data_IF_418160040818
#
_entry.id   IF_418160040818
#
_cell.length_a   1.000
_cell.length_b   1.000
_cell.length_c   1.000
_cell.angle_alpha   90.00
_cell.angle_beta   90.00
_cell.angle_gamma   90.00
#
_symmetry.space_group_name_H-M   'P 1'
#
loop_
_entity.id
_entity.type
_entity.pdbx_description
1 polymer ?
#
# COMPACT_ATOMS: atom_id res chain seq x y z
N UNK A 1 -5.40 14.29 25.20
CA UNK A 1 -3.92 14.08 24.63
C UNK A 1 -4.41 13.07 23.90
N UNK A 2 -3.60 13.01 22.97
CA UNK A 2 -3.56 11.36 21.88
C UNK A 2 -2.64 10.81 22.43
N UNK A 3 -2.61 9.23 22.92
CA UNK A 3 -1.86 8.58 23.87
C UNK A 3 -0.34 8.36 22.75
N UNK A 4 0.52 8.34 23.50
CA UNK A 4 1.85 8.25 22.70
C UNK A 4 2.58 6.76 21.97
N UNK A 5 1.44 6.19 22.33
CA UNK A 5 1.66 4.82 22.09
C UNK A 5 2.71 4.36 21.14
N UNK A 6 3.66 3.70 21.55
CA UNK A 6 4.82 3.31 20.64
C UNK A 6 4.60 1.84 19.40
N UNK A 7 4.61 3.04 18.10
CA UNK A 7 4.29 2.15 16.90
C UNK A 7 5.19 0.84 16.49
N UNK A 8 4.98 -0.38 17.02
CA UNK A 8 6.20 -0.97 16.86
C UNK A 8 5.80 -2.08 15.87
N UNK A 9 6.52 -1.46 14.32
CA UNK A 9 6.14 -2.43 12.96
C UNK A 9 7.75 -4.09 12.98
N UNK A 10 6.73 -4.78 12.55
CA UNK A 10 7.72 -5.64 11.59
C UNK A 10 7.97 -5.78 10.39
N UNK A 11 9.46 -5.16 9.83
CA UNK A 11 10.00 -4.67 8.29
C UNK A 11 10.26 -6.32 7.64
N UNK A 12 9.65 -7.67 8.69
CA UNK A 12 9.88 -8.82 7.56
C UNK A 12 8.55 -8.83 6.34
N UNK A 13 8.95 -8.91 5.07
CA UNK A 13 8.04 -8.92 3.62
C UNK A 13 6.99 -7.54 3.44
N UNK A 14 7.68 -6.35 4.27
CA UNK A 14 7.53 -5.18 3.90
C UNK A 14 8.38 -4.55 2.32
N UNK A 15 7.93 -3.82 1.22
CA UNK A 15 8.55 -3.32 0.62
C UNK A 15 9.26 -1.79 0.80
N UNK A 16 10.60 -1.55 0.84
CA UNK A 16 11.75 -0.71 1.41
C UNK A 16 10.98 0.22 1.39
N UNK A 17 10.57 1.05 0.30
CA UNK A 17 10.12 2.37 0.37
C UNK A 17 8.53 2.80 0.12
N UNK A 18 7.72 1.89 0.00
CA UNK A 18 6.24 2.02 0.56
C UNK A 18 6.33 1.84 2.13
N UNK A 19 7.35 1.40 3.04
CA UNK A 19 7.39 1.10 4.41
C UNK A 19 7.86 2.25 4.54
N UNK A 20 9.25 3.09 3.95
CA UNK A 20 9.84 3.93 4.47
C UNK A 20 8.70 5.40 4.53
N UNK A 21 8.12 5.45 3.13
CA UNK A 21 7.54 6.64 3.22
C UNK A 21 6.00 6.86 4.25
N UNK A 22 5.42 5.49 4.72
CA UNK A 22 4.35 5.63 4.87
C UNK A 22 5.23 6.13 7.04
N UNK A 23 6.15 5.13 7.08
CA UNK A 23 6.69 5.57 8.61
C UNK A 23 7.13 6.80 8.13
N UNK A 24 7.90 7.67 7.86
CA UNK A 24 8.03 9.05 7.04
C UNK A 24 6.78 10.09 7.90
N UNK A 25 5.95 9.44 7.19
CA UNK A 25 4.26 10.33 7.44
C UNK A 25 4.00 10.28 8.92
N UNK A 26 4.32 9.23 9.07
CA UNK A 26 3.75 8.95 10.68
C UNK A 26 4.93 9.91 11.53
N UNK A 27 5.82 9.64 11.63
CA UNK A 27 6.65 10.46 12.37
C UNK A 27 6.86 11.74 12.54
N UNK A 28 6.32 12.36 11.17
CA UNK A 28 6.22 14.10 11.14
C UNK A 28 4.77 14.23 11.97
N UNK A 29 4.34 13.40 11.75
CA UNK A 29 2.79 13.66 12.82
C UNK A 29 3.00 13.04 14.21
N UNK A 30 4.18 13.39 14.59
CA UNK A 30 4.40 13.06 15.96
C UNK A 30 4.47 11.88 16.66
N UNK A 31 4.29 10.66 15.81
CA UNK A 31 4.00 9.62 16.32
C UNK A 31 5.50 8.62 16.70
N UNK A 32 5.81 8.07 18.13
CA UNK A 32 7.10 7.17 18.07
C UNK A 32 6.58 5.71 17.07
N UNK A 33 7.69 5.82 16.56
CA UNK A 33 7.70 4.51 15.45
C UNK A 33 9.06 3.74 15.80
N UNK A 34 8.91 2.46 15.76
CA UNK A 34 10.16 1.38 16.12
C UNK A 34 10.04 0.74 14.99
N UNK A 35 10.90 0.02 13.55
CA UNK A 35 10.61 -0.52 13.09
C UNK A 35 11.43 -2.15 13.37
N UNK A 36 11.84 -3.03 13.33
CA UNK A 36 11.56 -3.97 13.97
C UNK A 36 12.92 -5.14 12.81
N UNK A 37 13.08 -5.69 12.79
CA UNK A 37 13.51 -6.97 11.49
C UNK A 37 13.63 -6.07 10.37
N UNK A 38 14.99 -5.57 10.15
CA UNK A 38 15.15 -4.63 9.18
C UNK A 38 15.67 -5.71 7.81
N UNK A 39 16.41 -6.76 8.33
CA UNK A 39 16.79 -7.70 7.69
C UNK A 39 16.10 -8.46 6.67
N UNK A 40 14.57 -8.03 7.00
CA UNK A 40 13.60 -9.21 6.42
C UNK A 40 12.78 -8.68 5.67
N UNK A 41 13.17 -6.86 5.48
CA UNK A 41 13.04 -5.72 4.12
C UNK A 41 12.64 -6.60 2.67
N UNK A 42 11.89 -6.18 2.12
CA UNK A 42 11.99 -6.28 0.60
C UNK A 42 12.39 -5.36 -0.01
N UNK A 43 12.96 -5.77 -1.55
CA UNK A 43 13.35 -4.83 -2.59
C UNK A 43 12.60 -5.13 -3.59
N UNK A 44 11.50 -4.44 -4.56
CA UNK A 44 11.42 -5.50 -5.97
C UNK A 44 12.56 -5.34 -6.83
N UNK A 45 12.46 -6.28 -7.86
CA UNK A 45 13.19 -6.41 -9.24
C UNK A 45 14.30 -7.24 -8.88
N UNK A 46 15.34 -8.03 -9.13
CA UNK A 46 16.05 -9.34 -9.23
C UNK A 46 17.15 -8.75 -8.32
N UNK A 47 18.01 -9.41 -7.27
CA UNK A 47 18.75 -9.27 -6.23
C UNK A 47 19.93 -8.93 -7.33
N UNK A 48 20.39 -8.99 -8.30
CA UNK A 48 21.75 -8.15 -9.22
C UNK A 48 21.84 -6.85 -9.39
N UNK A 49 20.52 -6.62 -10.13
CA UNK A 49 20.13 -5.03 -10.01
C UNK A 49 20.19 -3.88 -8.86
N UNK A 50 19.80 -4.50 -7.80
CA UNK A 50 19.75 -4.17 -6.67
C UNK A 50 20.83 -4.47 -5.80
N UNK A 51 21.98 -5.30 -6.47
CA UNK A 51 23.36 -5.13 -5.91
C UNK A 51 24.04 -3.86 -6.57
N UNK A 52 24.03 -4.52 -8.09
CA UNK A 52 24.38 -3.23 -8.90
C UNK A 52 24.01 -1.53 -8.35
N UNK A 53 22.56 -1.29 -8.20
CA UNK A 53 22.54 -0.08 -7.85
C UNK A 53 23.32 0.32 -6.62
N UNK A 54 23.47 -0.25 -5.51
CA UNK A 54 23.98 -0.41 -4.57
C UNK A 54 25.68 -0.19 -4.52
N UNK A 55 26.23 -0.78 -5.12
CA UNK A 55 27.63 -0.99 -5.69
C UNK A 55 27.66 0.62 -6.46
N UNK A 56 26.61 1.06 -6.90
CA UNK A 56 26.98 2.52 -8.06
C UNK A 56 26.68 3.51 -7.05
N UNK A 57 25.74 3.04 -5.61
CA UNK A 57 25.89 4.14 -4.74
C UNK A 57 27.21 3.77 -3.92
N UNK A 58 28.03 3.68 -4.11
CA UNK A 58 29.36 3.19 -3.49
C UNK A 58 30.36 3.92 -3.71
N UNK A 59 30.47 3.83 -5.29
CA UNK A 59 31.36 4.43 -6.08
C UNK A 59 32.11 6.17 -5.58
N UNK A 60 30.06 6.52 -5.10
CA UNK A 60 30.27 8.30 -4.47
C UNK A 60 30.90 8.56 -3.68
N UNK A 61 31.84 8.73 -3.69
CA UNK A 61 33.39 9.60 -2.51
C UNK A 61 33.67 10.59 -2.87
N UNK A 62 33.74 11.46 -1.92
CA UNK A 62 34.65 13.11 -2.13
C UNK A 62 36.01 12.23 -2.19
N UNK A 63 36.48 13.53 -3.73
CA UNK A 63 37.81 12.74 -4.28
C UNK A 63 38.95 13.14 -3.14
N UNK A 64 38.76 14.52 -2.46
CA UNK A 64 39.57 15.61 -1.68
C UNK A 64 39.86 14.44 -0.01
N UNK A 65 39.20 14.37 0.28
CA UNK A 65 38.78 13.78 1.65
C UNK A 65 37.44 12.91 1.71
N UNK A 66 37.67 11.26 1.41
CA UNK A 66 36.66 10.35 1.79
C UNK A 66 35.53 10.31 2.90
N UNK A 67 36.23 10.90 3.92
CA UNK A 67 35.64 10.59 5.13
C UNK A 67 34.79 11.23 5.59
N UNK A 68 35.16 13.13 4.86
CA UNK A 68 34.06 13.99 5.06
C UNK A 68 32.71 13.64 3.65
N UNK A 69 33.26 12.59 2.71
CA UNK A 69 31.91 12.36 1.83
C UNK A 69 30.98 11.90 2.38
N UNK A 70 29.93 11.22 1.25
CA UNK A 70 28.66 10.61 1.43
C UNK A 70 29.00 9.40 2.27
N UNK A 71 28.82 8.67 4.02
CA UNK A 71 28.88 7.95 4.71
C UNK A 71 27.95 6.56 4.12
N UNK A 72 28.56 5.38 3.78
CA UNK A 72 28.02 4.18 3.20
C UNK A 72 27.82 3.27 4.10
N UNK A 73 26.64 3.24 5.00
CA UNK A 73 26.19 2.17 6.18
C UNK A 73 25.61 1.11 5.26
N UNK A 74 25.92 -0.21 5.96
CA UNK A 74 25.85 -1.46 6.00
C UNK A 74 24.88 -2.06 5.71
N UNK A 75 24.89 -1.69 7.26
CA UNK A 75 23.50 -2.60 8.19
C UNK A 75 22.25 -1.99 7.82
N UNK A 76 21.37 -3.09 7.61
CA UNK A 76 19.49 -3.18 7.31
C UNK A 76 18.83 -2.49 7.73
N UNK A 77 18.88 -2.01 9.00
CA UNK A 77 18.76 -1.03 9.90
C UNK A 77 18.99 0.37 9.23
N UNK A 78 20.15 0.66 9.01
CA UNK A 78 20.80 1.96 8.84
C UNK A 78 20.32 2.20 7.02
N UNK A 79 20.35 1.34 6.46
CA UNK A 79 19.82 1.24 4.99
C UNK A 79 18.47 1.72 4.90
N UNK A 80 17.50 1.45 5.76
CA UNK A 80 16.21 1.63 6.03
C UNK A 80 15.99 3.31 6.62
N UNK A 81 17.37 3.13 7.44
CA UNK A 81 16.87 4.48 8.14
C UNK A 81 17.16 5.66 7.37
N UNK A 82 18.45 5.36 6.25
CA UNK A 82 18.68 6.22 5.37
C UNK A 82 17.58 6.93 4.29
N UNK A 83 16.80 5.69 4.09
CA UNK A 83 15.78 5.82 3.33
C UNK A 83 14.56 6.93 4.00
N UNK A 84 14.27 6.62 4.94
CA UNK A 84 13.56 7.48 5.94
C UNK A 84 14.34 8.87 5.64
N UNK A 85 15.20 9.18 6.00
CA UNK A 85 15.72 9.98 6.55
C UNK A 85 15.90 11.06 4.59
N UNK A 86 15.58 10.35 3.87
CA UNK A 86 15.68 11.02 2.51
C UNK A 86 14.40 11.65 2.09
N UNK A 87 13.42 10.96 2.90
CA UNK A 87 11.99 11.55 2.68
C UNK A 87 11.55 12.63 4.16
N UNK A 88 12.46 12.98 4.66
CA UNK A 88 12.38 13.79 5.78
C UNK A 88 12.91 14.99 5.62
N UNK A 89 12.73 16.44 5.91
CA UNK A 89 13.36 17.46 5.74
C UNK A 89 14.45 17.34 7.24
N UNK A 90 15.28 16.85 7.45
CA UNK A 90 16.32 16.50 8.27
C UNK A 90 17.54 17.21 8.13
N UNK A 91 17.39 18.61 7.54
CA UNK A 91 18.26 19.46 8.03
C UNK A 91 17.81 20.96 8.95
N UNK A 92 15.85 21.02 8.77
CA UNK A 92 15.59 21.57 9.37
C UNK A 92 15.43 20.84 11.17
N UNK A 93 15.33 22.08 12.10
CA UNK A 93 14.53 21.38 13.35
C UNK A 93 13.85 19.89 13.50
N UNK A 94 12.77 20.85 13.07
CA UNK A 94 11.21 19.32 13.14
C UNK A 94 11.91 18.32 12.46
N UNK A 95 12.58 18.28 11.38
CA UNK A 95 13.10 17.30 10.44
C UNK A 95 13.79 16.28 11.26
N UNK A 96 14.70 17.14 12.47
CA UNK A 96 15.29 16.22 13.15
C UNK A 96 14.76 15.69 14.55
N UNK A 97 14.07 16.59 15.16
CA UNK A 97 13.35 15.86 16.13
C UNK A 97 11.80 14.91 15.43
N UNK A 98 11.72 15.00 14.28
CA UNK A 98 10.80 13.61 13.81
C UNK A 98 12.15 12.24 13.21
N UNK A 99 12.94 12.57 13.11
CA UNK A 99 14.05 11.40 13.11
C UNK A 99 14.29 10.90 14.10
N UNK A 100 14.62 11.51 15.46
CA UNK A 100 14.51 10.74 17.16
C UNK A 100 13.57 9.91 17.50
N UNK A 101 12.43 9.97 16.78
CA UNK A 101 11.23 9.16 16.84
C UNK A 101 11.05 8.24 16.69
N UNK A 102 12.26 8.09 15.68
CA UNK A 102 12.49 6.91 14.62
C UNK A 102 13.45 5.99 15.72
N UNK A 103 13.36 4.96 15.83
CA UNK A 103 13.95 3.59 16.24
C UNK A 103 14.05 1.99 14.86
N UNK A 104 15.25 2.18 14.47
CA UNK A 104 15.20 0.88 13.77
C UNK A 104 16.18 -0.59 14.19
N UNK A 105 16.31 -1.36 13.96
CA UNK A 105 16.70 -2.60 14.48
C UNK A 105 16.65 -3.68 13.43
N UNK A 106 17.89 -4.40 13.50
CA UNK A 106 18.23 -6.02 12.87
C UNK A 106 17.85 -6.89 13.92
N UNK A 107 16.85 -7.99 13.68
CA UNK A 107 16.14 -8.64 14.70
C UNK A 107 15.79 -8.29 15.49
N UNK A 108 15.11 -8.62 16.50
CA UNK A 108 14.15 -7.93 17.61
C UNK A 108 14.87 -7.84 18.97
N UNK A 109 15.35 -7.15 19.17
CA UNK A 109 16.09 -7.04 20.44
C UNK A 109 15.00 -6.82 21.79
N UNK A 110 15.46 -7.03 23.19
CA UNK A 110 14.23 -6.30 24.09
C UNK A 110 14.65 -5.18 24.15
N UNK A 111 13.18 -4.35 24.63
CA UNK A 111 12.15 -5.16 25.15
C UNK A 111 10.71 -5.27 24.19
N UNK A 112 11.45 -5.27 22.67
CA UNK A 112 10.58 -5.39 21.95
C UNK A 112 9.76 -6.76 21.87
N UNK A 113 10.63 -8.06 22.15
CA UNK A 113 10.04 -9.39 22.09
C UNK A 113 8.74 -9.45 22.95
N UNK A 114 8.62 -9.08 23.71
CA UNK A 114 7.48 -9.15 24.41
C UNK A 114 6.27 -8.44 23.52
N UNK A 115 6.25 -7.29 23.16
CA UNK A 115 5.00 -6.57 22.54
C UNK A 115 4.87 -7.14 21.21
N UNK A 116 3.51 -6.41 20.97
CA UNK A 116 2.76 -7.13 19.81
C UNK A 116 3.34 -5.98 18.77
N UNK A 117 3.94 -6.83 17.86
CA UNK A 117 4.48 -5.73 16.64
C UNK A 117 2.54 -6.30 15.41
N UNK A 118 2.78 -4.37 15.17
CA UNK A 118 2.07 -4.88 13.94
C UNK A 118 2.46 -4.77 12.53
N UNK A 119 1.65 -4.27 10.87
CA UNK A 119 2.03 -4.89 10.16
C UNK A 119 1.41 -3.37 8.97
N UNK A 120 1.89 -3.37 7.97
CA UNK A 120 1.56 -2.10 7.19
C UNK A 120 1.05 -2.58 6.09
N UNK A 121 -0.41 -3.34 5.43
CA UNK A 121 -0.78 -3.94 4.69
C UNK A 121 -0.44 -3.10 3.06
N UNK A 122 -0.32 -2.05 2.84
CA UNK A 122 -0.06 -0.91 1.92
C UNK A 122 0.87 -1.06 1.39
N UNK A 123 1.98 -1.36 2.55
CA UNK A 123 3.32 -1.72 1.73
C UNK A 123 4.04 -3.33 1.68
N UNK A 124 3.12 -4.13 1.85
CA UNK A 124 3.37 -5.71 2.10
C UNK A 124 3.89 -6.05 0.77
N UNK A 125 4.90 -6.84 0.71
CA UNK A 125 4.97 -7.79 -0.83
C UNK A 125 4.19 -8.75 -1.24
N UNK A 126 3.24 -9.38 -0.92
CA UNK A 126 2.18 -10.06 -1.07
C UNK A 126 1.04 -9.59 -1.92
N UNK A 127 0.44 -8.29 -0.56
CA UNK A 127 -0.11 -7.16 -1.17
C UNK A 127 0.00 -6.18 -2.63
N UNK A 128 1.40 -5.94 -2.74
CA UNK A 128 1.84 -4.91 -3.76
C UNK A 128 2.80 -5.48 -4.84
N UNK A 129 3.01 -6.51 -4.72
CA UNK A 129 3.93 -7.20 -6.06
C UNK A 129 3.11 -8.60 -6.77
N UNK A 130 2.54 -8.93 -7.53
CA UNK A 130 2.21 -10.14 -8.50
C UNK A 130 3.17 -11.16 -8.33
N UNK A 131 2.78 -12.56 -7.94
CA UNK A 131 3.89 -13.60 -7.45
C UNK A 131 4.97 -14.12 -8.47
N UNK A 132 4.65 -13.69 -9.61
CA UNK A 132 6.17 -14.08 -10.84
C UNK A 132 7.02 -12.96 -10.56
N UNK A 133 7.02 -12.27 -9.91
CA UNK A 133 7.99 -10.67 -9.69
C UNK A 133 9.02 -11.09 -8.98
N UNK A 134 10.24 -11.24 -9.52
CA UNK A 134 11.46 -11.76 -8.60
C UNK A 134 11.71 -10.37 -7.79
N UNK A 135 11.96 -10.35 -6.43
CA UNK A 135 12.70 -9.66 -5.39
C UNK A 135 13.80 -9.87 -5.08
N UNK A 136 14.05 -8.81 -3.91
CA UNK A 136 15.64 -9.16 -3.15
C UNK A 136 14.93 -8.94 -1.87
N UNK A 137 15.92 -9.54 -0.85
CA UNK A 137 15.86 -9.15 0.49
C UNK A 137 17.10 -8.51 0.93
N UNK A 138 16.71 -7.69 1.56
CA UNK A 138 17.72 -6.71 2.19
C UNK A 138 18.69 -7.04 3.37
N UNK A 139 18.68 -8.42 3.94
CA UNK A 139 19.37 -8.48 4.85
C UNK A 139 20.93 -9.55 3.80
N UNK A 140 20.78 -10.22 2.97
CA UNK A 140 21.77 -10.72 2.01
C UNK A 140 21.97 -9.30 0.72
N UNK A 141 21.35 -8.80 0.58
CA UNK A 141 21.74 -7.22 -0.33
C UNK A 141 22.74 -6.51 0.85
N UNK A 142 22.28 -6.50 1.95
CA UNK A 142 23.77 -5.53 3.25
C UNK A 142 24.99 -6.39 3.35
N UNK A 143 24.87 -7.90 3.56
CA UNK A 143 25.96 -8.61 3.66
C UNK A 143 26.64 -9.16 2.05
N UNK A 144 26.40 -8.57 1.31
CA UNK A 144 26.86 -8.73 -0.22
C UNK A 144 27.99 -7.85 -0.61
N UNK A 145 27.03 -6.48 0.53
CA UNK A 145 28.09 -5.24 0.38
C UNK A 145 28.82 -4.46 1.59
N UNK A 146 29.16 -5.80 2.67
CA UNK A 146 30.11 -5.99 3.85
C UNK A 146 29.48 -5.65 5.44
N UNK A 147 27.81 -6.03 5.35
CA UNK A 147 27.21 -6.47 6.55
C UNK A 147 28.03 -7.46 7.26
N UNK A 148 29.00 -7.17 8.41
CA UNK A 148 29.52 -8.56 9.33
C UNK A 148 28.64 -8.98 10.07
N UNK A 149 27.07 -8.73 10.62
CA UNK A 149 26.33 -8.94 11.39
C UNK A 149 25.37 -10.08 11.34
N UNK A 150 25.26 -10.62 9.46
CA UNK A 150 24.01 -11.73 9.80
C UNK A 150 24.01 -12.83 10.48
N UNK A 151 25.04 -13.36 10.84
CA UNK A 151 25.32 -14.70 11.59
C UNK A 151 25.12 -14.64 12.72
N UNK A 152 25.11 -13.58 13.23
CA UNK A 152 24.41 -13.50 14.85
C UNK A 152 23.43 -13.04 14.75
N UNK A 153 22.81 -11.84 13.94
CA UNK A 153 21.49 -11.64 14.02
C UNK A 153 20.92 -12.57 14.00
N UNK A 154 20.95 -13.62 13.23
CA UNK A 154 20.39 -14.87 12.65
C UNK A 154 20.15 -16.15 14.00
N UNK A 155 21.43 -16.21 14.35
CA UNK A 155 21.12 -17.03 15.95
C UNK A 155 20.53 -16.50 17.04
N UNK A 156 20.99 -15.00 17.16
CA UNK A 156 20.17 -14.34 18.18
C UNK A 156 18.29 -14.29 18.24
N UNK A 157 18.07 -14.27 16.59
CA UNK A 157 16.64 -14.31 15.89
C UNK A 157 15.67 -15.89 16.58
N UNK A 158 17.09 -17.36 16.29
CA UNK A 158 16.54 -18.37 16.35
C UNK A 158 16.31 -18.82 17.98
N UNK A 159 17.14 -18.14 18.59
CA UNK A 159 17.17 -18.11 20.66
C UNK A 159 15.85 -17.23 21.10
N UNK A 160 15.28 -16.59 20.12
CA UNK A 160 14.29 -15.72 20.35
C UNK A 160 12.96 -16.84 19.75
N UNK A 161 13.06 -17.00 18.77
CA UNK A 161 11.98 -17.94 17.75
C UNK A 161 11.70 -19.33 18.80
N UNK A 162 12.68 -19.83 19.73
CA UNK A 162 12.18 -20.55 20.52
C UNK A 162 11.32 -20.34 21.92
N UNK A 163 12.31 -19.36 22.57
CA UNK A 163 11.39 -18.84 23.15
C UNK A 163 10.22 -17.97 22.87
N UNK A 164 9.91 -17.78 22.19
CA UNK A 164 8.48 -16.99 21.42
C UNK A 164 7.75 -18.58 21.06
N UNK A 165 8.37 -19.82 20.98
CA UNK A 165 7.38 -20.98 20.82
C UNK A 165 7.11 -21.59 22.05
N UNK A 166 7.57 -21.72 23.04
CA UNK A 166 7.53 -22.06 24.53
C UNK A 166 6.42 -21.04 25.09
N UNK A 167 6.52 -19.63 25.01
CA UNK A 167 5.86 -18.38 25.08
C UNK A 167 4.20 -18.68 24.51
N UNK A 168 4.47 -19.31 23.13
CA UNK A 168 2.90 -19.37 22.43
C UNK A 168 2.33 -21.09 23.50
N UNK A 169 2.81 -21.87 23.28
CA UNK A 169 2.88 -23.11 23.86
C UNK A 169 1.92 -23.46 24.97
N UNK A 170 2.67 -22.18 26.13
CA UNK A 170 1.95 -21.71 27.42
C UNK A 170 0.47 -21.01 27.24
N UNK A 171 0.71 -19.80 26.31
CA UNK A 171 -0.02 -19.73 26.05
C UNK A 171 -1.79 -20.45 25.13
N UNK A 172 -1.59 -20.77 24.27
CA UNK A 172 -2.25 -22.29 23.54
C UNK A 172 -2.87 -22.90 25.01
N UNK A 173 -2.20 -23.37 26.00
CA UNK A 173 -3.01 -23.88 27.11
C UNK A 173 -3.97 -23.07 27.92
N UNK A 174 -3.04 -22.28 28.04
CA UNK A 174 -3.77 -21.18 29.19
C UNK A 174 -5.45 -20.83 28.00
N UNK A 175 -5.65 -21.03 27.18
CA UNK A 175 -6.82 -20.32 26.57
C UNK A 175 -7.43 -21.71 26.16
N UNK A 176 -6.99 -23.18 25.65
CA UNK A 176 -7.69 -24.49 26.59
C UNK A 176 -8.34 -23.99 27.49
N UNK A 177 -7.78 -23.92 28.50
CA UNK A 177 -8.50 -23.88 30.18
C UNK A 177 -9.50 -22.99 30.00
N UNK A 178 -9.04 -21.63 30.05
CA UNK A 178 -10.37 -20.61 30.30
C UNK A 178 -11.35 -21.39 29.18
N UNK A 179 -11.32 -21.80 27.75
CA UNK A 179 -12.23 -21.70 27.14
C UNK A 179 -13.42 -23.28 27.82
N UNK A 180 -12.72 -24.03 28.64
CA UNK A 180 -13.08 -25.42 29.49
C UNK A 180 -13.97 -24.43 30.82
N UNK A 181 -13.08 -23.45 31.10
CA UNK A 181 -14.03 -22.81 32.14
C UNK A 181 -15.18 -22.41 32.07
N UNK A 182 -14.94 -21.61 30.78
CA UNK A 182 -16.26 -20.65 30.12
C UNK A 182 -17.47 -21.77 30.23
N UNK A 183 -17.25 -22.86 29.62
CA UNK A 183 -17.81 -24.13 29.59
C UNK A 183 -18.57 -24.53 30.55
N UNK A 184 -17.65 -24.78 32.06
CA UNK A 184 -18.21 -25.09 33.00
C UNK A 184 -18.30 -24.30 33.82
N UNK A 185 -18.76 -23.47 33.49
CA UNK A 185 -19.77 -22.39 34.54
C UNK A 185 -20.81 -21.94 33.24
N UNK A 186 -20.95 -22.01 32.49
CA UNK A 186 -22.01 -21.70 31.36
C UNK A 186 -23.49 -21.32 31.80
N UNK A 187 -23.92 -21.89 32.67
CA UNK A 187 -25.18 -21.72 33.11
C UNK A 187 -25.42 -20.65 34.36
N UNK A 188 -23.81 -20.21 35.02
CA UNK A 188 -24.12 -19.67 35.83
C UNK A 188 -23.32 -18.03 35.53
N UNK A 189 -23.33 -17.94 34.20
CA UNK A 189 -22.81 -17.14 33.24
C UNK A 189 -23.80 -16.04 32.53
N UNK A 190 -24.74 -17.27 32.13
CA UNK A 190 -25.55 -16.94 30.84
C UNK A 190 -26.79 -15.52 30.91
N UNK A 191 -26.85 -15.20 32.31
CA UNK A 191 -27.53 -13.77 32.17
C UNK A 191 -26.95 -12.61 31.66
N UNK A 192 -25.22 -12.73 31.72
CA UNK A 192 -24.14 -12.00 31.39
C UNK A 192 -24.16 -11.79 29.89
N UNK A 193 -23.90 -13.66 29.82
CA UNK A 193 -23.64 -13.73 28.31
C UNK A 193 -24.95 -13.27 27.36
N UNK A 194 -26.49 -13.28 27.85
CA UNK A 194 -27.25 -12.82 27.20
C UNK A 194 -27.29 -11.09 26.96
N UNK A 195 -26.77 -10.41 27.70
CA UNK A 195 -26.81 -8.98 27.84
C UNK A 195 -25.70 -8.63 26.75
N UNK A 196 -24.68 -9.38 26.71
CA UNK A 196 -23.20 -9.13 25.70
C UNK A 196 -23.57 -9.48 24.73
N UNK A 197 -24.44 -10.54 23.97
CA UNK A 197 -25.11 -10.88 22.71
C UNK A 197 -26.35 -9.61 22.16
N UNK A 198 -27.00 -9.45 23.15
CA UNK A 198 -28.04 -8.27 22.83
C UNK A 198 -26.80 -6.72 22.43
N UNK A 199 -25.58 -6.54 23.06
CA UNK A 199 -25.19 -5.72 22.35
C UNK A 199 -23.87 -5.70 21.13
N UNK A 200 -24.11 -7.49 20.88
CA UNK A 200 -22.99 -7.23 19.57
C UNK A 200 -21.92 -7.86 20.25
N UNK A 201 -21.30 -7.97 21.37
CA UNK A 201 -20.10 -8.21 22.17
C UNK A 201 -19.55 -9.41 21.95
N UNK A 202 -20.87 -10.37 22.01
CA UNK A 202 -20.47 -11.80 21.47
C UNK A 202 -20.86 -12.55 20.64
N UNK A 203 -20.61 -12.28 19.36
CA UNK A 203 -21.20 -12.64 18.27
C UNK A 203 -20.84 -14.44 18.30
N UNK A 204 -22.32 -14.79 17.96
CA UNK A 204 -22.49 -16.48 17.99
C UNK A 204 -21.45 -17.20 17.47
N UNK A 205 -21.01 -18.44 17.67
CA UNK A 205 -19.91 -18.77 17.34
C UNK A 205 -21.06 -19.55 15.79
N UNK A 206 -20.62 -18.81 14.49
CA UNK A 206 -20.81 -19.40 13.41
C UNK A 206 -20.92 -21.10 13.22
N UNK A 207 -21.85 -22.10 12.50
CA UNK A 207 -21.43 -23.78 12.79
C UNK A 207 -19.89 -23.81 12.10
N UNK A 208 -18.80 -24.38 12.80
CA UNK A 208 -17.62 -24.94 12.52
C UNK A 208 -17.42 -25.13 11.90
N UNK A 209 -18.20 -26.03 10.87
CA UNK A 209 -17.76 -26.33 9.81
C UNK A 209 -18.32 -26.12 8.13
N UNK A 210 -18.06 -26.08 7.63
CA UNK A 210 -19.19 -26.29 5.78
C UNK A 210 -19.50 -27.10 5.52
N UNK A 211 -18.72 -28.33 5.89
CA UNK A 211 -18.79 -29.69 5.81
C UNK A 211 -20.03 -29.93 6.67
N UNK A 212 -20.24 -29.71 7.85
CA UNK A 212 -22.01 -30.29 9.05
C UNK A 212 -23.01 -29.73 8.04
N UNK A 213 -22.92 -28.56 7.14
CA UNK A 213 -24.29 -28.00 6.03
C UNK A 213 -24.24 -29.00 5.51
N UNK A 214 -22.92 -29.28 4.65
CA UNK A 214 -23.00 -30.00 3.31
C UNK A 214 -23.53 -31.43 4.04
N UNK A 215 -23.32 -31.97 4.93
CA UNK A 215 -23.37 -33.38 5.65
C UNK A 215 -24.62 -33.24 5.89
N UNK A 216 -25.67 -31.97 6.27
CA UNK A 216 -27.04 -32.04 6.33
C UNK A 216 -27.73 -31.90 5.05
N UNK A 217 -27.40 -31.45 4.30
CA UNK A 217 -27.77 -31.02 2.80
C UNK A 217 -27.94 -32.32 2.01
N UNK A 218 -26.96 -33.14 2.02
CA UNK A 218 -26.55 -34.32 1.28
C UNK A 218 -27.50 -34.99 1.91
N UNK A 219 -28.00 -35.55 3.47
CA UNK A 219 -28.57 -36.32 4.01
C UNK A 219 -30.05 -36.09 3.37
N UNK A 220 -30.33 -34.81 3.15
CA UNK A 220 -32.44 -34.33 2.88
C UNK A 220 -32.10 -35.15 0.99
N UNK A 221 -31.35 -35.76 0.25
CA UNK A 221 -30.79 -36.02 -1.06
C UNK A 221 -31.11 -37.33 -0.71
N UNK A 222 -30.94 -38.20 0.58
CA UNK A 222 -31.14 -39.97 0.00
C UNK A 222 -32.36 -40.43 0.38
N UNK A 223 -33.24 -39.28 0.10
CA UNK A 223 -34.77 -40.06 0.57
C UNK A 223 -35.54 -39.70 -0.42
N UNK A 224 -34.96 -39.77 -1.77
CA UNK A 224 -35.75 -40.30 -3.07
C UNK A 224 -35.40 -40.92 -3.58
N UNK A 225 -36.25 -42.15 -3.85
CA UNK A 225 -35.89 -43.50 -4.62
C UNK A 225 -35.36 -42.91 -6.26
N UNK A 226 -34.24 -43.70 -6.69
CA UNK A 226 -33.73 -43.61 -8.61
C UNK A 226 -35.46 -44.10 -9.04
N UNK A 227 -35.60 -42.77 -10.49
CA UNK A 227 -36.37 -43.35 -11.11
C UNK A 227 -35.81 -44.23 -12.44
N UNK A 228 -36.25 -45.16 -12.31
CA UNK A 228 -35.17 -46.49 -13.95
C UNK A 228 -36.21 -47.42 -13.84
N UNK A 229 -37.13 -48.17 -15.38
CA UNK A 229 -37.77 -48.55 -15.87
C UNK A 229 -39.59 -48.51 -15.98
N UNK A 230 -40.04 -48.12 -16.52
CA UNK A 230 -41.47 -48.10 -17.05
C UNK A 230 -41.70 -49.83 -17.63
N UNK A 231 -42.54 -50.39 -17.03
CA UNK A 231 -43.33 -51.16 -18.13
C UNK A 231 -45.05 -51.13 -18.52
N UNK A 232 -45.31 -51.14 -19.61
CA UNK A 232 -46.21 -50.67 -19.97
C UNK A 232 -47.40 -51.87 -19.69
N UNK A 233 -48.63 -51.93 -18.70
CA UNK A 233 -49.53 -52.59 -19.08
C UNK A 233 -51.20 -52.20 -18.52
N UNK A 234 -51.81 -51.21 -18.92
CA UNK A 234 -53.03 -50.45 -18.97
C UNK A 234 -54.12 -51.49 -18.90
N UNK A 235 -54.61 -52.62 -18.27
CA UNK A 235 -56.02 -52.72 -18.42
C UNK A 235 -56.36 -53.52 -17.02
N UNK A 236 -57.62 -53.27 -17.00
CA UNK A 236 -58.65 -54.10 -16.23
C UNK A 236 -58.32 -53.44 -14.31
N UNK A 237 -60.09 -53.44 -13.64
CA UNK A 237 -60.28 -52.42 -12.65
C UNK A 237 -59.39 -51.14 -12.35
N UNK A 238 -59.97 -49.92 -12.29
CA UNK A 238 -61.60 -49.95 -11.57
C UNK A 238 -62.00 -48.79 -10.58
N UNK A 239 -62.29 -47.57 -10.82
CA UNK A 239 -63.56 -46.91 -9.67
C UNK A 239 -62.11 -45.94 -9.07
N UNK A 240 -62.70 -44.61 -9.46
CA UNK A 240 -63.39 -43.59 -8.31
C UNK A 240 -62.50 -42.29 -7.76
N UNK A 241 -62.85 -41.10 -8.28
CA UNK A 241 -62.30 -39.79 -7.65
C UNK A 241 -60.51 -39.56 -8.13
N UNK A 242 -60.91 -37.83 -7.48
CA UNK A 242 -60.77 -36.74 -9.02
C UNK A 242 -59.78 -36.44 -9.04
N UNK A 243 -59.55 -36.05 -10.39
CA UNK A 243 -58.76 -35.17 -11.06
C UNK A 243 -59.28 -33.61 -10.90
N UNK A 244 -58.51 -32.59 -10.11
CA UNK A 244 -58.18 -31.45 -9.86
C UNK A 244 -57.12 -31.00 -9.19
N UNK A 245 -56.13 -31.79 -8.20
CA UNK A 245 -54.72 -31.25 -7.74
C UNK A 245 -53.20 -30.98 -8.02
N UNK A 246 -53.23 -31.83 -9.81
CA UNK A 246 -52.27 -32.04 -10.51
C UNK A 246 -51.63 -30.36 -11.46
N UNK A 247 -52.68 -29.69 -12.24
CA UNK A 247 -52.50 -28.87 -12.81
C UNK A 247 -52.45 -27.49 -12.26
N UNK A 248 -52.39 -27.60 -11.03
CA UNK A 248 -51.90 -26.02 -10.40
C UNK A 248 -50.66 -25.81 -10.20
N UNK A 249 -49.71 -27.31 -9.33
CA UNK A 249 -48.38 -27.29 -9.14
C UNK A 249 -47.61 -26.86 -11.13
N UNK A 250 -47.96 -27.71 -11.74
CA UNK A 250 -47.42 -27.38 -12.92
C UNK A 250 -47.24 -26.12 -13.42
N UNK A 251 -48.24 -25.56 -13.60
CA UNK A 251 -48.38 -24.18 -14.23
C UNK A 251 -47.06 -22.95 -12.74
N UNK A 252 -47.32 -23.31 -11.30
CA UNK A 252 -46.84 -22.49 -10.12
C UNK A 252 -44.81 -22.93 -10.71
N UNK A 253 -44.71 -24.19 -11.18
CA UNK A 253 -43.45 -24.32 -11.33
C UNK A 253 -42.89 -23.94 -12.77
N UNK A 254 -43.93 -23.55 -14.04
CA UNK A 254 -43.38 -22.74 -15.10
C UNK A 254 -43.37 -21.07 -14.98
N UNK A 255 -44.44 -20.84 -14.08
CA UNK A 255 -44.27 -19.48 -13.70
C UNK A 255 -43.11 -18.86 -12.71
N UNK A 256 -42.14 -19.85 -12.22
CA UNK A 256 -41.42 -18.97 -11.50
C UNK A 256 -40.40 -19.48 -11.99
N UNK A 257 -39.99 -20.31 -12.93
CA UNK A 257 -38.85 -20.54 -14.01
C UNK A 257 -38.88 -19.32 -14.95
N UNK A 258 -40.39 -18.82 -15.80
CA UNK A 258 -40.04 -17.84 -16.28
C UNK A 258 -39.66 -16.28 -15.78
N UNK A 259 -40.01 -16.18 -14.38
CA UNK A 259 -39.83 -15.11 -13.14
C UNK A 259 -38.76 -15.11 -13.40
N UNK A 260 -37.54 -16.31 -13.03
CA UNK A 260 -36.34 -16.11 -12.65
C UNK A 260 -35.22 -15.65 -14.07
N UNK A 261 -36.05 -16.22 -15.59
CA UNK A 261 -36.00 -16.30 -16.64
C UNK A 261 -35.51 -14.75 -16.84
N UNK A 262 -36.55 -13.63 -16.78
CA UNK A 262 -36.68 -12.31 -17.38
C UNK A 262 -36.04 -11.97 -16.14
N UNK A 263 -35.83 -12.38 -15.25
CA UNK A 263 -34.94 -11.78 -13.80
C UNK A 263 -33.25 -11.35 -14.18
N UNK A 264 -33.04 -12.85 -14.95
CA UNK A 264 -31.72 -13.23 -15.22
C UNK A 264 -31.42 -12.17 -16.48
N UNK A 265 -32.31 -12.19 -17.56
CA UNK A 265 -31.89 -11.80 -18.90
C UNK A 265 -32.23 -10.05 -18.55
N UNK A 266 -33.15 -9.39 -17.33
CA UNK A 266 -33.01 -8.30 -17.15
C UNK A 266 -31.71 -7.74 -16.38
N UNK A 267 -30.87 -8.70 -15.31
CA UNK A 267 -29.76 -8.40 -14.83
C UNK A 267 -28.83 -8.24 -16.08
N UNK A 268 -28.74 -9.52 -16.98
CA UNK A 268 -27.99 -9.26 -17.64
C UNK A 268 -27.85 -7.82 -18.72
N UNK A 269 -28.97 -6.99 -19.21
CA UNK A 269 -29.83 -5.94 -20.02
C UNK A 269 -28.79 -4.75 -18.80
N UNK A 270 -28.79 -4.85 -17.82
CA UNK A 270 -28.20 -3.49 -16.78
C UNK A 270 -26.89 -3.71 -16.61
N UNK A 271 -26.08 -5.28 -16.77
CA UNK A 271 -25.08 -5.30 -16.43
C UNK A 271 -24.45 -4.88 -17.78
N UNK A 272 -24.67 -5.10 -18.81
CA UNK A 272 -24.49 -4.79 -20.37
C UNK A 272 -24.26 -3.67 -20.62
N UNK A 273 -25.54 -2.20 -19.89
CA UNK A 273 -24.86 -0.88 -20.38
C UNK A 273 -24.55 -0.20 -19.05
N UNK A 274 -24.61 -1.17 -17.90
CA UNK A 274 -23.23 -0.51 -16.84
C UNK A 274 -22.33 -0.63 -17.54
N UNK A 275 -21.43 -1.68 -18.55
CA UNK A 275 -20.25 -2.23 -19.05
C UNK A 275 -19.81 -1.33 -20.09
N UNK A 276 -21.03 -0.84 -21.21
CA UNK A 276 -20.68 0.19 -22.52
C UNK A 276 -20.57 1.20 -21.73
N UNK A 277 -21.67 2.13 -20.97
CA UNK A 277 -21.43 3.36 -20.04
C UNK A 277 -19.75 3.21 -19.58
N UNK A 278 -19.11 2.17 -19.27
CA UNK A 278 -17.60 2.23 -18.78
C UNK A 278 -16.84 2.33 -19.60
N UNK A 279 -17.08 2.58 -20.69
CA UNK A 279 -16.44 1.56 -22.64
C UNK A 279 -16.70 3.32 -23.03
N UNK A 280 -17.54 4.01 -23.16
CA UNK A 280 -17.91 4.95 -22.98
C UNK A 280 -17.37 6.11 -22.63
N UNK A 281 -17.05 6.17 -21.69
CA UNK A 281 -15.65 7.15 -20.73
C UNK A 281 -14.60 6.84 -20.60
N UNK A 282 -14.03 7.15 -21.79
CA UNK A 282 -12.59 7.39 -21.76
C UNK A 282 -11.78 8.63 -20.84
N UNK A 283 -10.70 7.75 -20.09
CA UNK A 283 -10.91 8.17 -18.38
C UNK A 283 -10.24 9.94 -18.39
N UNK A 284 -11.07 10.63 -17.99
CA UNK A 284 -10.40 11.58 -17.84
C UNK A 284 -10.77 11.63 -16.06
N UNK A 285 -9.63 11.26 -15.47
CA UNK A 285 -9.38 11.13 -13.76
C UNK A 285 -8.51 11.42 -12.97
N UNK A 286 -8.32 13.33 -14.02
CA UNK A 286 -7.50 13.80 -13.27
C UNK A 286 -7.85 15.52 -13.90
N UNK A 287 -7.46 16.16 -12.94
CA UNK A 287 -8.02 17.78 -13.46
C UNK A 287 -9.23 18.57 -13.67
N UNK A 288 -10.27 18.11 -13.16
CA UNK A 288 -11.24 18.97 -12.62
C UNK A 288 -11.49 19.42 -11.20
N UNK A 289 -11.08 19.32 -10.48
CA UNK A 289 -10.94 20.19 -8.86
C UNK A 289 -10.13 21.31 -8.71
N UNK A 290 -9.64 22.30 -9.51
CA UNK A 290 -8.85 23.45 -9.09
C UNK A 290 -9.45 24.66 -9.73
N UNK A 291 -10.39 24.36 -10.50
CA UNK A 291 -11.12 25.41 -10.72
C UNK A 291 -11.89 26.59 -10.88
N UNK A 292 -12.72 25.64 -9.53
CA UNK A 292 -14.06 26.33 -9.25
C UNK A 292 -13.56 26.94 -7.49
N UNK A 293 -12.44 26.88 -6.64
CA UNK A 293 -12.24 27.59 -5.57
C UNK A 293 -11.13 28.48 -5.72
N UNK A 294 -12.23 29.62 -6.75
CA UNK A 294 -11.27 30.75 -7.34
C UNK A 294 -12.32 32.12 -6.58
N UNK A 295 -13.53 31.82 -6.69
CA UNK A 295 -14.69 32.87 -6.15
C UNK A 295 -15.25 32.18 -5.30
N UNK A 296 -15.03 31.74 -4.12
CA UNK A 296 -15.60 31.71 -2.81
C UNK A 296 -14.36 32.11 -1.32
N UNK A 297 -14.57 33.30 -2.06
CA UNK A 297 -13.43 34.45 -0.74
C UNK A 297 -13.62 35.77 -0.97
N UNK A 298 -14.93 35.99 -1.25
CA UNK A 298 -15.08 37.23 -1.49
C UNK A 298 -15.56 37.83 -0.28
N UNK A 299 -14.77 38.42 0.29
CA UNK A 299 -14.77 38.88 1.88
C UNK A 299 -15.91 39.84 2.37
N UNK A 300 -17.48 39.47 2.98
CA UNK A 300 -17.85 40.14 3.39
C UNK A 300 -17.77 41.08 4.23
N UNK A 301 -16.56 42.21 3.99
CA UNK A 301 -16.28 43.34 5.04
C UNK A 301 -17.47 44.32 5.45
N UNK A 302 -17.96 43.78 5.96
CA UNK A 302 -19.24 44.79 6.85
C UNK A 302 -18.94 45.61 8.31
N UNK A 303 -18.17 46.51 7.72
CA UNK A 303 -17.83 47.35 9.04
C UNK A 303 -18.45 48.70 8.99
N UNK A 304 -19.37 49.19 10.25
CA UNK A 304 -20.30 50.27 10.24
C UNK A 304 -18.77 51.43 10.09
N UNK A 305 -19.45 52.77 9.42
CA UNK A 305 -18.99 54.29 10.02
C UNK A 305 -17.32 54.16 9.66
N UNK A 306 -17.11 55.26 9.20
CA UNK A 306 -17.49 56.31 8.51
C UNK A 306 -16.97 57.40 7.42
N UNK A 307 -17.06 57.77 5.97
CA UNK A 307 -16.38 58.77 5.60
C UNK A 307 -15.50 59.80 5.52
N UNK A 308 -14.98 60.08 5.10
CA UNK A 308 -13.92 61.50 4.29
C UNK A 308 -13.01 61.29 3.18
N UNK A 309 -12.99 62.54 2.43
CA UNK A 309 -12.08 62.93 1.25
C UNK A 309 -11.16 62.24 0.62
N UNK A 310 -10.96 61.47 -0.18
CA UNK A 310 -10.42 62.26 -1.67
C UNK A 310 -9.40 63.09 -1.63
N UNK A 311 -8.11 62.53 -3.18
CA UNK A 311 -8.21 62.61 -4.08
C UNK A 311 -6.92 61.56 -4.86
N UNK A 312 -7.27 60.37 -5.36
CA UNK A 312 -7.03 60.87 -7.31
C UNK A 312 -5.49 61.28 -7.25
N UNK A 313 -4.75 60.91 -8.67
CA UNK A 313 -4.91 59.68 -9.31
C UNK A 313 -3.33 59.96 -9.57
N UNK A 314 -2.81 58.61 -10.13
CA UNK A 314 -2.84 57.51 -10.75
C UNK A 314 -1.89 56.16 -10.61
N UNK A 315 -2.33 55.26 -11.24
CA UNK A 315 -2.08 54.11 -12.77
C UNK A 315 -1.04 54.49 -13.30
N UNK A 316 0.02 54.08 -14.40
CA UNK A 316 -0.86 52.90 -14.67
C UNK A 316 0.83 51.65 -15.37
N UNK A 317 0.63 50.21 -15.67
CA UNK A 317 1.31 49.32 -16.16
C UNK A 317 2.54 49.01 -15.92
N UNK A 318 3.05 47.66 -15.93
CA UNK A 318 2.33 46.85 -16.15
C UNK A 318 3.66 45.68 -16.85
N UNK A 319 4.05 44.55 -16.44
CA UNK A 319 5.17 43.42 -17.26
C UNK A 319 4.32 42.19 -16.61
N UNK A 320 4.52 41.13 -17.69
CA UNK A 320 4.47 39.52 -17.78
C UNK A 320 5.89 38.75 -17.76
N UNK A 321 5.83 38.07 -16.90
CA UNK A 321 6.87 36.69 -16.96
C UNK A 321 6.39 35.55 -16.45
N UNK A 322 6.62 34.72 -17.47
CA UNK A 322 6.02 33.03 -16.83
C UNK A 322 7.19 32.42 -16.62
N UNK A 323 6.49 31.54 -15.00
CA UNK A 323 7.27 30.36 -14.70
C UNK A 323 7.35 29.06 -15.42
N UNK A 324 8.80 28.55 -15.85
CA UNK A 324 8.94 27.05 -16.44
C UNK A 324 9.22 26.50 -15.37
N UNK A 325 8.47 25.35 -15.62
CA UNK A 325 8.91 24.41 -14.96
C UNK A 325 9.61 23.19 -15.72
N UNK A 326 10.89 22.56 -15.35
CA UNK A 326 11.82 21.86 -15.63
C UNK A 326 11.30 20.16 -15.19
N UNK A 327 10.81 19.63 -16.19
CA UNK A 327 10.21 18.28 -16.34
C UNK A 327 11.55 17.53 -17.43
N UNK A 328 12.62 16.87 -16.41
CA UNK A 328 13.24 16.37 -17.47
C UNK A 328 12.98 14.57 -17.61
N UNK A 329 12.97 14.70 -18.49
CA UNK A 329 12.80 13.02 -18.56
C UNK A 329 13.16 12.12 -19.80
N UNK A 330 14.72 11.98 -19.58
CA UNK A 330 15.89 11.65 -20.33
C UNK A 330 15.22 10.69 -21.24
N UNK A 331 14.83 10.65 -22.24
CA UNK A 331 14.74 9.18 -22.99
C UNK A 331 16.24 8.80 -23.06
N UNK A 332 15.73 7.17 -24.13
CA UNK A 332 17.45 6.10 -23.63
C UNK A 332 17.54 5.87 -25.26
N UNK A 333 18.50 7.21 -25.81
CA UNK A 333 19.26 6.66 -27.47
C UNK A 333 20.67 6.36 -27.35
N UNK A 334 20.95 5.12 -27.89
CA UNK A 334 22.42 4.38 -28.47
C UNK A 334 23.38 5.29 -29.05
N UNK A 335 24.96 5.17 -28.08
CA UNK A 335 25.93 6.36 -29.09
C UNK A 335 26.67 4.91 -29.41
N UNK A 336 27.22 4.60 -30.61
CA UNK A 336 28.11 3.85 -31.59
C UNK A 336 28.89 4.72 -32.47
N UNK A 337 29.91 3.92 -32.71
CA UNK A 337 31.09 4.78 -32.60
C UNK A 337 31.76 5.44 -34.71
N UNK A 338 32.62 5.87 -34.72
CA UNK A 338 33.23 6.23 -36.22
C UNK A 338 32.84 7.33 -36.84
N UNK A 339 33.71 8.15 -38.01
CA UNK A 339 35.29 7.94 -37.87
C UNK A 339 35.57 9.36 -38.67
N UNK A 340 36.67 9.38 -38.10
CA UNK A 340 37.92 9.97 -38.75
C UNK A 340 37.89 11.21 -40.20
N UNK A 341 38.46 12.25 -39.31
CA UNK A 341 39.81 12.93 -40.00
C UNK A 341 39.08 13.68 -41.58
N UNK A 342 39.28 15.08 -41.53
CA UNK A 342 40.64 15.50 -42.01
C UNK A 342 41.01 16.69 -41.91
N UNK A 343 42.46 16.99 -42.54
CA UNK A 343 43.29 18.36 -42.29
C UNK A 343 42.77 19.48 -43.12
N UNK A 344 42.88 20.69 -43.02
CA UNK A 344 43.91 21.31 -43.65
C UNK A 344 44.38 23.20 -42.78
N UNK A 345 45.63 23.32 -42.79
CA UNK A 345 46.51 24.11 -42.56
C UNK A 345 46.95 24.95 -43.33
N UNK A 346 46.28 26.09 -42.81
CA UNK A 346 46.49 27.97 -43.72
C UNK A 346 47.34 28.72 -42.58
N UNK A 347 48.35 29.50 -43.25
CA UNK A 347 49.63 29.77 -42.57
C UNK A 347 49.47 31.80 -42.42
N UNK A 348 49.91 32.47 -41.71
CA UNK A 348 49.57 33.59 -41.30
C UNK A 348 50.44 34.30 -42.76
N UNK A 349 49.92 35.59 -42.74
CA UNK A 349 50.76 37.03 -42.97
C UNK A 349 50.46 38.33 -43.08
N UNK A 350 50.33 39.12 -42.08
CA UNK A 350 50.89 40.41 -42.49
C UNK A 350 50.15 40.98 -42.91
N UNK A 351 49.91 43.27 -42.87
CA UNK A 351 50.55 44.01 -41.76
C UNK A 351 50.11 44.81 -42.11
N UNK A 352 50.15 46.01 -40.71
CA UNK A 352 50.27 46.86 -40.50
C UNK A 352 49.21 47.42 -40.72
N UNK A 353 48.55 48.88 -40.57
CA UNK A 353 49.23 50.06 -39.00
C UNK A 353 47.86 51.37 -39.05
N UNK A 354 48.26 52.20 -38.56
CA UNK A 354 47.45 53.56 -38.42
C UNK A 354 45.96 53.47 -37.84
N UNK A 355 45.21 54.36 -36.96
CA UNK A 355 45.62 54.68 -35.53
C UNK A 355 44.56 55.73 -35.16
N UNK A 356 44.97 56.27 -33.73
CA UNK A 356 44.55 57.52 -33.47
C UNK A 356 42.59 57.44 -33.03
N UNK A 357 42.35 58.03 -31.53
CA UNK A 357 41.49 58.72 -31.70
C UNK A 357 39.91 58.41 -31.26
N UNK A 358 38.90 58.36 -29.80
CA UNK A 358 38.92 59.07 -28.58
C UNK A 358 37.76 58.85 -27.90
N UNK A 359 37.84 59.04 -26.64
CA UNK A 359 36.88 59.18 -25.75
C UNK A 359 35.39 58.43 -25.71
N UNK A 360 35.08 57.62 -25.38
CA UNK A 360 34.22 58.16 -23.25
C UNK A 360 32.74 58.08 -23.91
N UNK A 361 32.10 58.16 -22.39
CA UNK A 361 30.82 58.22 -22.14
C UNK A 361 29.93 57.91 -23.20
N UNK A 362 28.96 57.29 -22.54
CA UNK A 362 28.55 56.89 -21.26
C UNK A 362 26.69 56.67 -21.13
N UNK A 363 26.39 55.54 -20.46
CA UNK A 363 25.13 55.52 -19.40
C UNK A 363 24.62 54.32 -19.48
#
# INVERSE_FOLDING_TARGET
MAEVQVLVLDGRGHLLGRLAAIVARQVLLGRKVVVIRCEGINISGNFYRNKLKYLAFLRKRMNTNPSRGPCHFRAPSRIFWRTVRGMLPHKTKRGQAALDRLKVFDGIPPPYDRKKRMVVPAALKVVRLKPTRKFAYLGRLAHEVGWKYQAVTATLEEKRKEKAKIRYRKKKQLMRLRKQAEKNVEKKINKYTEVLKTHGLLVCELPKSWSELLYLIQRTEEVMPPQSSVPDTLSRWGSAVPCLGWVHLGCFRYLVLELISLFNQSLYFILFFLRQSLALFPGTSLEYSGAIWAHCNLCLLGSSNSPASASLVAETIGAHHHTQLIFLSFSKDRVSPCSTSFKTKLVSHSETQISLWFCLTGW
#
